data_IF_087314092652
#
_entry.id   IF_087314092652
#
_cell.length_a   1.000
_cell.length_b   1.000
_cell.length_c   1.000
_cell.angle_alpha   90.00
_cell.angle_beta   90.00
_cell.angle_gamma   90.00
#
_symmetry.space_group_name_H-M   'P 1'
#
loop_
_entity.id
_entity.type
_entity.pdbx_description
1 polymer ?
#
# COMPACT_ATOMS: atom_id res chain seq x y z
N UNK A 1 9.29 -1.91 11.32
CA UNK A 1 8.20 -2.16 10.41
C UNK A 1 7.88 -1.70 9.24
N UNK A 2 8.27 -1.57 8.17
CA UNK A 2 7.75 -0.61 6.82
C UNK A 2 6.58 -1.32 6.12
N UNK A 3 5.58 -0.41 6.48
CA UNK A 3 4.73 -1.33 5.71
C UNK A 3 4.40 -0.67 4.28
N UNK A 4 4.54 -1.24 3.18
CA UNK A 4 4.60 -1.10 1.79
C UNK A 4 3.53 -0.73 1.69
N UNK A 5 2.67 0.41 0.71
CA UNK A 5 1.44 0.35 -0.30
C UNK A 5 1.80 0.68 -1.82
N UNK A 6 1.36 0.34 -2.84
CA UNK A 6 1.06 1.01 -4.04
C UNK A 6 1.57 2.39 -4.05
N UNK A 7 1.09 2.89 -3.67
CA UNK A 7 1.29 4.89 -3.76
C UNK A 7 0.24 5.23 -5.03
N UNK A 8 -0.35 6.29 -4.83
CA UNK A 8 -1.25 6.87 -5.76
C UNK A 8 -1.41 8.56 -5.56
N UNK A 9 -1.54 9.24 -6.42
CA UNK A 9 -2.17 10.84 -6.19
C UNK A 9 -3.37 11.12 -5.53
N UNK A 10 -3.93 9.79 -4.79
CA UNK A 10 -4.96 10.58 -3.66
C UNK A 10 -4.67 9.48 -2.09
N UNK A 11 -4.29 10.90 -1.46
CA UNK A 11 -4.08 11.09 -0.19
C UNK A 11 -4.92 10.22 0.45
N UNK A 12 -6.08 9.81 0.04
CA UNK A 12 -7.25 9.08 1.09
C UNK A 12 -6.37 7.09 0.82
N UNK A 13 -6.40 7.04 -0.11
CA UNK A 13 -5.64 6.24 -0.22
C UNK A 13 -4.08 5.84 0.60
N UNK A 14 -3.57 6.68 -0.01
CA UNK A 14 -2.29 6.64 0.91
C UNK A 14 -2.46 6.95 2.36
N UNK A 15 -3.33 7.50 2.81
CA UNK A 15 -3.59 7.37 4.39
C UNK A 15 -4.39 6.09 5.17
N UNK A 16 -4.91 5.49 4.22
CA UNK A 16 -5.22 4.21 4.99
C UNK A 16 -3.92 3.16 5.07
N UNK A 17 -2.72 3.61 4.40
CA UNK A 17 -1.58 2.53 4.55
C UNK A 17 -1.19 2.96 6.00
N UNK A 18 -0.65 4.75 5.69
CA UNK A 18 -0.02 5.12 7.34
C UNK A 18 -1.06 4.84 8.43
N UNK A 19 -2.36 4.84 8.27
CA UNK A 19 -3.20 4.23 9.54
C UNK A 19 -3.00 2.77 9.49
N UNK A 20 -3.03 2.29 8.48
CA UNK A 20 -2.21 0.68 9.07
C UNK A 20 -1.12 0.26 9.43
N UNK A 21 -0.34 1.02 9.33
CA UNK A 21 1.28 1.31 9.87
C UNK A 21 1.26 1.47 11.34
N UNK A 22 0.59 2.59 11.65
CA UNK A 22 0.15 3.08 12.83
C UNK A 22 -0.72 2.24 13.89
N UNK A 23 -1.78 1.61 13.43
CA UNK A 23 -2.57 0.26 14.42
C UNK A 23 -1.69 -0.53 14.24
N UNK A 24 -0.83 -1.35 13.39
CA UNK A 24 -0.35 -2.40 13.33
C UNK A 24 1.36 -2.15 14.41
N UNK A 25 1.76 -0.70 14.52
CA UNK A 25 3.03 -0.56 15.30
C UNK A 25 2.75 -0.66 16.77
N UNK A 26 1.42 0.38 17.20
CA UNK A 26 1.27 0.46 18.64
C UNK A 26 0.42 -0.63 19.31
N UNK A 27 -0.47 -1.38 18.27
CA UNK A 27 -0.76 -2.67 18.60
C UNK A 27 -0.21 -3.75 18.73
N UNK A 28 0.45 -3.88 18.35
CA UNK A 28 1.92 -5.47 18.16
C UNK A 28 2.97 -4.53 19.02
N UNK A 29 3.28 -3.46 19.32
CA UNK A 29 3.97 -3.01 20.23
C UNK A 29 5.47 -3.18 19.80
N UNK A 30 5.78 -2.64 18.77
CA UNK A 30 6.98 -2.54 17.79
C UNK A 30 7.25 -1.27 17.89
N UNK A 31 8.90 -1.31 18.20
CA UNK A 31 9.46 0.18 18.37
C UNK A 31 9.76 0.76 17.12
N UNK A 32 9.13 0.84 15.54
CA UNK A 32 9.04 2.04 14.97
C UNK A 32 8.00 1.14 13.92
N UNK A 33 7.29 2.24 13.24
CA UNK A 33 6.86 1.66 11.72
C UNK A 33 6.66 3.07 11.44
N UNK A 34 6.88 2.60 10.01
CA UNK A 34 6.37 3.72 8.54
C UNK A 34 5.91 3.00 7.39
N UNK A 35 5.29 3.98 6.71
CA UNK A 35 4.71 3.80 5.54
C UNK A 35 5.65 4.05 4.66
N UNK A 36 5.68 3.13 3.46
CA UNK A 36 6.25 3.50 2.40
C UNK A 36 5.89 3.13 0.73
N UNK A 37 5.82 3.89 -0.28
CA UNK A 37 5.18 3.53 -1.16
C UNK A 37 5.92 2.90 -2.59
N UNK A 38 5.93 2.39 -3.56
CA UNK A 38 6.22 1.49 -4.62
C UNK A 38 5.93 2.46 -6.08
N UNK A 39 5.00 3.14 -5.60
CA UNK A 39 4.64 3.94 -6.97
C UNK A 39 4.86 5.34 -6.94
N UNK A 40 4.10 6.74 -7.01
CA UNK A 40 4.10 7.71 -7.28
C UNK A 40 4.14 8.35 -5.72
N UNK A 41 3.52 7.44 -4.75
CA UNK A 41 3.67 8.40 -3.48
C UNK A 41 4.84 8.41 -3.11
N UNK A 42 5.05 9.30 -1.71
CA UNK A 42 6.33 9.59 -0.92
C UNK A 42 6.19 8.98 0.70
N UNK A 43 6.97 8.35 1.02
CA UNK A 43 8.43 8.05 1.01
C UNK A 43 8.59 7.14 0.11
N UNK A 44 9.70 6.96 -0.83
CA UNK A 44 9.70 5.84 -1.84
C UNK A 44 10.57 4.30 -0.99
N UNK A 45 10.63 3.09 -1.44
CA UNK A 45 10.18 1.80 -0.37
C UNK A 45 12.07 1.85 -0.01
N UNK A 46 12.88 2.00 -0.83
CA UNK A 46 14.42 2.39 -0.76
C UNK A 46 14.87 3.50 0.55
N UNK A 47 14.42 5.09 0.46
CA UNK A 47 14.70 5.39 1.18
C UNK A 47 13.73 5.62 2.05
N UNK A 48 12.68 4.35 2.78
CA UNK A 48 12.11 4.53 3.95
C UNK A 48 13.33 3.18 4.74
N UNK A 49 13.78 2.28 3.46
CA UNK A 49 14.14 1.34 4.20
C UNK A 49 15.59 1.78 5.06
N UNK A 50 16.20 2.98 4.22
CA UNK A 50 17.60 3.09 4.55
C UNK A 50 17.62 4.15 5.50
N UNK A 51 16.46 5.18 5.88
CA UNK A 51 15.94 5.36 7.23
C UNK A 51 15.82 4.90 8.33
N UNK A 52 14.89 3.43 7.80
CA UNK A 52 14.61 2.68 9.21
C UNK A 52 15.96 2.05 9.71
N UNK A 53 16.78 1.74 8.85
CA UNK A 53 18.06 1.07 9.23
C UNK A 53 19.09 2.27 9.85
N UNK A 54 19.26 3.24 9.50
CA UNK A 54 19.97 4.61 10.38
C UNK A 54 19.35 4.43 11.72
N UNK A 55 18.08 4.01 11.72
CA UNK A 55 17.06 4.06 13.58
C UNK A 55 18.65 3.67 14.69
N UNK A 56 18.85 2.24 14.19
CA UNK A 56 19.59 1.44 14.97
C UNK A 56 19.32 -0.09 15.22
N UNK A 57 17.60 -0.31 14.49
CA UNK A 57 17.27 -1.52 14.61
C UNK A 57 17.90 -2.42 14.29
N UNK A 58 18.22 -3.91 14.89
CA UNK A 58 18.77 -5.21 15.12
C UNK A 58 17.83 -5.65 13.88
N UNK A 59 16.59 -5.24 13.56
CA UNK A 59 15.92 -6.33 12.76
C UNK A 59 14.62 -5.73 12.13
N UNK A 60 14.30 -5.30 11.20
CA UNK A 60 13.13 -4.87 10.08
C UNK A 60 12.63 -5.69 9.46
N UNK A 61 11.03 -5.45 9.51
CA UNK A 61 10.14 -6.55 8.70
C UNK A 61 9.72 -5.86 8.05
N UNK A 62 9.45 -6.08 6.63
CA UNK A 62 9.41 -5.20 5.27
C UNK A 62 7.93 -5.70 4.47
N UNK A 63 6.81 -5.02 5.07
CA UNK A 63 5.13 -6.22 4.82
C UNK A 63 4.78 -4.96 3.59
N UNK A 64 4.50 -5.48 2.50
CA UNK A 64 4.08 -5.27 1.08
C UNK A 64 3.01 -5.65 1.53
N UNK A 65 1.85 -4.60 1.78
CA UNK A 65 0.03 -4.38 1.63
C UNK A 65 -0.38 -5.28 0.25
N UNK A 66 0.02 -5.83 -0.39
CA UNK A 66 -1.20 -6.24 -1.45
C UNK A 66 -1.47 -7.18 -1.47
N UNK A 67 -2.67 -7.52 -2.07
CA UNK A 67 -3.57 -8.69 -2.60
C UNK A 67 -2.90 -9.72 -3.26
N UNK A 68 -2.17 -9.17 -4.37
CA UNK A 68 -1.62 -10.01 -5.42
C UNK A 68 -0.21 -9.86 -5.44
N UNK A 69 0.83 -10.83 -5.76
CA UNK A 69 2.22 -11.19 -6.14
C UNK A 69 2.40 -9.99 -7.93
N UNK A 70 3.61 -9.93 -8.48
CA UNK A 70 3.35 -9.30 -9.58
C UNK A 70 5.09 -8.47 -9.56
N UNK A 71 5.10 -7.46 -10.41
CA UNK A 71 6.41 -6.62 -10.79
C UNK A 71 6.44 -6.21 -9.62
N UNK A 72 5.55 -5.26 -9.15
CA UNK A 72 5.47 -4.22 -7.73
C UNK A 72 6.16 -4.89 -6.32
N UNK A 73 5.86 -6.23 -5.81
CA UNK A 73 6.08 -6.95 -5.09
C UNK A 73 7.76 -7.60 -5.26
N UNK A 74 7.56 -8.00 -6.50
CA UNK A 74 8.97 -8.30 -6.56
C UNK A 74 9.85 -7.30 -6.61
N UNK A 75 9.94 -5.99 -6.74
CA UNK A 75 10.40 -5.13 -6.87
C UNK A 75 11.12 -4.46 -5.31
N UNK A 76 10.15 -4.51 -4.52
CA UNK A 76 10.27 -4.44 -3.26
C UNK A 76 10.98 -5.19 -2.44
N UNK A 77 11.01 -6.06 -2.45
CA UNK A 77 12.03 -7.58 -2.56
C UNK A 77 12.89 -7.35 -2.72
N UNK A 78 13.28 -7.03 -3.49
CA UNK A 78 14.80 -6.61 -4.48
C UNK A 78 15.75 -5.16 -3.83
N UNK A 79 15.01 -4.22 -3.68
CA UNK A 79 15.09 -3.16 -3.36
C UNK A 79 15.77 -3.41 -1.67
N UNK A 80 14.65 -4.34 -0.88
CA UNK A 80 14.90 -4.71 -0.09
C UNK A 80 16.23 -5.66 0.53
N UNK A 81 16.14 -6.53 -0.44
CA UNK A 81 17.87 -7.42 -0.76
C UNK A 81 18.99 -6.09 -1.22
N UNK A 82 18.51 -5.48 -1.27
CA UNK A 82 19.66 -3.76 -2.46
C UNK A 82 19.95 -3.07 -0.81
N UNK A 83 19.36 -2.69 0.10
CA UNK A 83 19.72 -2.23 1.27
C UNK A 83 20.22 -3.06 2.31
N UNK A 84 19.41 -4.63 2.39
CA UNK A 84 20.05 -4.99 3.24
C UNK A 84 21.70 -5.46 3.03
N UNK A 85 22.20 -5.85 2.06
CA UNK A 85 23.39 -5.37 1.36
C UNK A 85 24.27 -4.53 2.08
N UNK A 86 24.21 -4.04 2.49
CA UNK A 86 24.63 -2.30 3.18
C UNK A 86 24.44 -2.26 4.55
N UNK A 87 23.87 -3.42 5.33
CA UNK A 87 23.56 -3.48 6.39
C UNK A 87 23.44 -5.07 7.04
N UNK A 88 24.42 -5.45 7.11
CA UNK A 88 24.35 -6.90 6.83
C UNK A 88 24.15 -7.19 8.75
N UNK A 89 24.79 -6.39 9.03
CA UNK A 89 23.87 -6.77 10.64
C UNK A 89 22.23 -6.46 10.90
N UNK A 90 22.10 -6.10 10.08
CA UNK A 90 20.34 -6.30 10.55
C UNK A 90 19.62 -6.81 9.87
N UNK A 91 18.92 -8.04 10.36
CA UNK A 91 17.87 -8.71 9.69
C UNK A 91 16.83 -8.20 9.15
N UNK A 92 16.59 -8.62 7.71
CA UNK A 92 15.24 -8.05 6.78
C UNK A 92 14.33 -8.88 7.30
N UNK A 93 13.49 -9.05 7.81
CA UNK A 93 12.42 -10.03 7.49
C UNK A 93 11.20 -9.23 6.10
N UNK A 94 11.65 -10.02 5.15
CA UNK A 94 10.29 -10.00 3.70
C UNK A 94 9.11 -10.60 4.00
N UNK A 95 8.08 -10.40 5.32
CA UNK A 95 6.76 -10.36 5.00
C UNK A 95 5.90 -10.60 4.11
N UNK A 96 5.26 -11.79 3.82
CA UNK A 96 4.64 -12.28 2.96
C UNK A 96 3.01 -11.09 2.40
N UNK A 97 3.12 -10.83 1.29
CA UNK A 97 1.89 -10.17 0.67
C UNK A 97 0.26 -11.37 0.97
N UNK A 98 -0.68 -10.38 1.28
CA UNK A 98 -1.59 -10.66 1.96
C UNK A 98 -2.41 -11.93 1.15
N UNK A 99 -2.19 -12.15 -0.13
CA UNK A 99 -2.94 -13.24 -0.59
C UNK A 99 -4.56 -13.75 -0.50
N UNK A 100 -5.05 -14.38 -0.34
CA UNK A 100 -6.00 -15.67 0.14
C UNK A 100 -6.05 -15.94 1.93
N UNK A 101 -5.61 -14.76 2.23
CA UNK A 101 -5.50 -15.09 3.54
C UNK A 101 -7.37 -14.91 4.15
N UNK A 102 -7.50 -15.49 5.20
CA UNK A 102 -8.77 -16.21 5.42
C UNK A 102 -9.51 -14.73 5.90
N UNK A 103 -8.70 -14.09 6.52
CA UNK A 103 -9.49 -12.60 6.95
C UNK A 103 -9.67 -11.85 5.39
N UNK A 104 -8.94 -11.80 4.94
CA UNK A 104 -9.16 -10.79 3.38
C UNK A 104 -10.57 -11.59 3.00
N UNK A 105 -10.42 -12.73 2.94
CA UNK A 105 -11.79 -13.61 1.88
C UNK A 105 -13.15 -13.39 2.98
N UNK A 106 -12.97 -13.43 4.18
CA UNK A 106 -13.78 -12.68 5.06
C UNK A 106 -14.20 -11.54 5.18
N UNK A 107 -13.33 -10.44 4.93
CA UNK A 107 -13.96 -9.02 4.52
C UNK A 107 -14.74 -9.18 2.77
N UNK A 108 -14.09 -9.99 2.34
CA UNK A 108 -14.76 -9.80 0.81
C UNK A 108 -16.46 -10.40 0.81
N UNK A 109 -16.44 -10.96 1.54
CA UNK A 109 -17.95 -11.98 2.00
C UNK A 109 -18.73 -10.86 2.54
N UNK A 110 -18.58 -10.50 3.49
CA UNK A 110 -18.70 -9.66 4.15
C UNK A 110 -19.24 -8.79 3.49
N UNK A 111 -18.46 -7.79 2.45
CA UNK A 111 -18.70 -7.19 1.70
C UNK A 111 -20.11 -7.18 0.73
N UNK A 112 -20.10 -8.81 0.39
CA UNK A 112 -20.96 -9.52 -0.85
C UNK A 112 -22.45 -8.99 -0.10
N UNK A 113 -22.36 -9.91 1.05
CA UNK A 113 -23.46 -9.48 1.90
C UNK A 113 -23.83 -8.64 2.34
N UNK A 114 -23.02 -7.22 2.85
CA UNK A 114 -23.84 -5.79 2.66
C UNK A 114 -24.02 -5.29 1.65
N UNK A 115 -24.15 -5.94 0.66
CA UNK A 115 -24.66 -5.34 -1.06
C UNK A 115 -26.09 -5.54 -0.94
N UNK A 116 -26.51 -6.66 -0.36
CA UNK A 116 -28.14 -7.41 -0.17
C UNK A 116 -28.75 -6.64 0.95
N UNK A 117 -27.99 -6.29 1.57
CA UNK A 117 -28.70 -5.51 2.80
C UNK A 117 -28.95 -4.12 2.17
N UNK A 118 -28.18 -3.26 1.60
CA UNK A 118 -28.21 -1.88 0.99
C UNK A 118 -28.09 -0.90 1.64
N UNK A 119 -26.72 -1.24 2.65
CA UNK A 119 -25.66 -0.45 4.16
C UNK A 119 -24.49 -1.02 4.09
N UNK A 120 -23.74 -0.64 2.27
CA UNK A 120 -22.36 -1.43 2.21
C UNK A 120 -21.68 0.00 3.37
N UNK A 121 -20.90 -0.39 3.89
CA UNK A 121 -20.25 0.91 5.33
C UNK A 121 -19.01 0.92 4.70
N UNK A 122 -18.63 1.98 3.27
CA UNK A 122 -17.71 2.42 3.17
C UNK A 122 -16.81 3.42 4.17
N UNK A 123 -15.87 3.01 4.50
CA UNK A 123 -14.27 3.88 5.30
C UNK A 123 -14.42 4.99 4.77
N UNK A 124 -14.75 5.91 3.95
CA UNK A 124 -15.17 6.81 3.50
C UNK A 124 -15.17 8.24 4.53
N UNK A 125 -15.11 7.71 5.84
CA UNK A 125 -15.14 9.19 6.34
C UNK A 125 -14.35 10.25 6.22
N UNK A 126 -13.03 10.11 5.75
CA UNK A 126 -12.46 11.30 5.82
C UNK A 126 -12.07 11.37 3.82
N UNK A 127 -12.82 11.08 3.25
CA UNK A 127 -12.70 11.03 1.25
C UNK A 127 -12.96 12.06 1.16
N UNK A 128 -11.93 12.70 0.37
CA UNK A 128 -11.71 14.19 -0.40
C UNK A 128 -12.50 14.40 -1.21
N UNK A 129 -13.98 13.66 -1.44
CA UNK A 129 -15.23 13.55 -2.71
C UNK A 129 -16.41 13.84 -1.77
N UNK A 130 -16.24 13.56 -0.56
CA UNK A 130 -17.80 13.37 0.73
C UNK A 130 -17.25 14.46 1.28
N UNK A 131 -16.11 14.95 1.81
CA UNK A 131 -16.09 16.26 3.00
C UNK A 131 -14.68 16.59 2.39
N UNK A 132 -14.94 18.37 3.01
CA UNK A 132 -13.42 19.19 2.74
C UNK A 132 -11.91 18.50 3.24
N UNK A 133 -11.04 18.51 2.48
CA UNK A 133 -9.73 18.27 2.69
C UNK A 133 -8.83 19.47 2.08
N UNK A 134 -8.12 19.74 3.00
CA UNK A 134 -7.00 21.23 2.60
C UNK A 134 -6.33 20.48 1.68
N UNK A 135 -6.29 21.51 0.02
CA UNK A 135 -5.88 21.38 -0.77
C UNK A 135 -6.66 20.11 -1.87
N UNK A 136 -7.89 20.42 -1.30
CA UNK A 136 -8.85 19.19 -2.78
C UNK A 136 -10.02 19.75 -2.47
N UNK A 137 -10.07 21.47 -2.21
CA UNK A 137 -11.19 22.02 -1.90
C UNK A 137 -11.98 21.73 -3.33
N UNK A 138 -12.06 21.55 -4.94
CA UNK A 138 -12.63 21.21 -5.80
C UNK A 138 -12.96 19.87 -6.01
N UNK A 139 -12.74 19.31 -5.31
CA UNK A 139 -12.91 17.33 -5.28
C UNK A 139 -14.13 17.38 -4.29
N UNK A 140 -14.60 18.22 -3.46
CA UNK A 140 -15.61 17.90 -2.81
C UNK A 140 -17.11 18.00 -3.41
N UNK A 141 -18.36 17.09 -3.13
CA UNK A 141 -19.08 16.81 -3.84
C UNK A 141 -18.97 16.47 -5.24
N UNK A 142 -18.07 15.99 -6.25
CA UNK A 142 -17.34 15.46 -7.05
C UNK A 142 -17.70 14.10 -7.58
N UNK A 143 -18.08 13.31 -8.88
CA UNK A 143 -18.07 11.91 -8.56
C UNK A 143 -16.69 11.37 -8.30
N UNK A 144 -16.04 10.01 -7.82
CA UNK A 144 -15.43 9.81 -7.23
C UNK A 144 -14.57 9.10 -8.52
N UNK A 145 -13.54 9.30 -8.59
CA UNK A 145 -12.39 8.65 -9.92
C UNK A 145 -11.56 7.96 -9.67
N UNK A 146 -11.48 7.01 -10.59
CA UNK A 146 -10.45 5.79 -10.32
C UNK A 146 -8.79 6.34 -10.27
N UNK A 147 -7.80 6.48 -9.39
CA UNK A 147 -6.78 6.72 -9.87
C UNK A 147 -5.77 5.89 -10.56
N UNK A 148 -6.18 4.74 -11.26
CA UNK A 148 -4.95 3.75 -11.66
C UNK A 148 -5.72 3.30 -13.29
N UNK A 149 -5.96 4.20 -14.11
CA UNK A 149 -5.65 4.02 -15.16
C UNK A 149 -4.99 3.10 -16.08
N UNK A 150 -3.51 3.05 -15.37
CA UNK A 150 -2.19 2.33 -16.47
C UNK A 150 -1.97 0.97 -15.71
N UNK A 151 -3.11 0.25 -14.56
CA UNK A 151 -2.65 -1.01 -14.38
C UNK A 151 -3.61 -1.48 -14.79
N UNK A 152 -3.46 -2.03 -16.53
CA UNK A 152 -3.75 -3.56 -16.82
C UNK A 152 -2.90 -4.69 -16.41
N UNK A 153 -3.86 -5.47 -15.84
CA UNK A 153 -3.30 -6.65 -15.27
C UNK A 153 -2.64 -7.42 -16.13
N UNK A 154 -1.58 -8.21 -15.34
CA UNK A 154 -0.24 -9.08 -16.43
C UNK A 154 -1.53 -10.27 -17.47
N UNK A 155 -1.00 -9.75 -18.49
CA UNK A 155 -2.08 -10.65 -19.86
C UNK A 155 -2.90 -9.61 -20.52
N UNK A 156 -3.09 -8.80 -21.11
CA UNK A 156 -3.69 -7.78 -22.20
C UNK A 156 -2.64 -6.98 -23.24
N UNK A 157 -1.76 -7.58 -23.45
CA UNK A 157 -0.78 -6.72 -24.14
C UNK A 157 -0.20 -7.85 -25.70
N UNK A 158 -1.37 -8.39 -26.18
CA UNK A 158 -1.52 -9.17 -27.33
C UNK A 158 -1.45 -7.97 -28.55
N UNK A 159 -0.28 -7.30 -28.91
CA UNK A 159 0.05 -6.80 -30.18
C UNK A 159 -0.84 -5.44 -30.42
N UNK A 160 -0.12 -4.67 -30.96
CA UNK A 160 0.27 -4.06 -32.30
C UNK A 160 1.02 -2.78 -32.22
N UNK A 161 2.35 -2.65 -32.77
CA UNK A 161 2.91 -2.08 -33.40
C UNK A 161 2.09 -1.28 -34.62
N UNK A 162 1.21 -0.30 -34.82
CA UNK A 162 1.59 0.66 -36.17
C UNK A 162 2.15 1.96 -36.10
N UNK A 163 3.83 2.29 -36.79
CA UNK A 163 4.35 2.95 -37.39
C UNK A 163 2.97 4.51 -38.42
N UNK A 164 2.87 5.37 -38.06
CA UNK A 164 2.77 6.48 -38.75
C UNK A 164 3.22 7.41 -38.23
#
# INVERSE_FOLDING_TARGET
LVVVGRGTNDPDANSNISKLARMLWEGMGLGWAEAAFSGVAHPPVDAALMRSAALGFRRIVVFPYFLFTGVLVKRIYAQTDTVAALFPEIEFVKALYLRDHEGVLGTFRDRVVELGDGQPAMNCQLCKYRTQIVGYERDAGTPQTGHHHHVRGIGTDGHHHHHK
#
